data_IF_563594174715
#
_entry.id   IF_563594174715
#
_cell.length_a   1.000
_cell.length_b   1.000
_cell.length_c   1.000
_cell.angle_alpha   90.00
_cell.angle_beta   90.00
_cell.angle_gamma   90.00
#
_symmetry.space_group_name_H-M   'P 1'
#
loop_
_entity.id
_entity.type
_entity.pdbx_description
1 polymer ?
#
# COMPACT_ATOMS: atom_id res chain seq x y z
N UNK A 1 3.54 -11.12 9.05
CA UNK A 1 3.51 -11.62 10.38
C UNK A 1 5.30 -11.81 10.60
N UNK A 2 5.43 -11.51 11.78
CA UNK A 2 6.56 -11.31 12.90
C UNK A 2 6.68 -11.47 14.08
N UNK A 3 7.71 -12.36 14.64
CA UNK A 3 7.65 -12.07 16.43
C UNK A 3 8.16 -10.77 16.68
N UNK A 4 7.86 -10.31 17.77
CA UNK A 4 8.43 -9.04 18.38
C UNK A 4 9.95 -8.70 18.53
N UNK A 5 10.46 -10.23 18.71
CA UNK A 5 11.69 -9.76 18.93
C UNK A 5 12.91 -9.31 17.77
N UNK A 6 12.13 -9.14 16.44
CA UNK A 6 12.21 -8.07 14.93
C UNK A 6 12.72 -6.97 15.23
N UNK A 7 11.74 -6.50 16.31
CA UNK A 7 11.99 -4.91 16.69
C UNK A 7 13.53 -4.39 17.05
N UNK A 8 15.01 -4.77 17.80
CA UNK A 8 16.15 -4.61 17.91
C UNK A 8 16.60 -4.62 16.56
N UNK A 9 16.84 -5.58 15.84
CA UNK A 9 17.04 -5.75 14.41
C UNK A 9 16.37 -4.70 12.85
N UNK A 10 15.30 -3.97 13.49
CA UNK A 10 15.24 -2.82 12.70
C UNK A 10 15.45 -1.48 13.13
N UNK A 11 16.01 -1.36 14.33
CA UNK A 11 16.47 -0.86 14.91
C UNK A 11 17.92 -0.41 14.40
N UNK A 12 18.56 -1.48 14.63
CA UNK A 12 19.98 -2.01 14.21
C UNK A 12 20.16 -1.70 12.55
N UNK A 13 19.07 -2.17 11.71
CA UNK A 13 19.11 -1.69 10.35
C UNK A 13 18.92 0.02 10.38
N UNK A 14 18.34 0.35 10.99
CA UNK A 14 18.55 2.15 11.29
C UNK A 14 16.63 2.51 11.27
N UNK A 15 16.32 1.54 10.88
CA UNK A 15 14.47 1.76 10.92
C UNK A 15 14.46 2.94 11.98
N UNK A 16 13.87 3.96 11.94
CA UNK A 16 13.58 5.16 13.03
C UNK A 16 12.20 5.79 12.76
N UNK A 17 11.37 4.95 11.67
CA UNK A 17 10.11 5.66 11.43
C UNK A 17 9.59 4.32 10.23
N UNK A 18 8.09 3.93 10.58
CA UNK A 18 7.43 3.16 9.98
C UNK A 18 5.88 3.86 9.91
N UNK A 19 5.47 3.11 8.61
CA UNK A 19 3.53 3.22 8.45
C UNK A 19 3.26 1.86 8.52
N UNK A 20 2.39 1.65 9.37
CA UNK A 20 1.68 1.02 10.11
C UNK A 20 -0.33 0.49 9.90
N UNK A 21 -0.70 1.42 9.10
CA UNK A 21 -1.60 1.05 8.45
C UNK A 21 -1.88 -0.27 6.72
N UNK A 22 -2.24 -1.25 6.99
CA UNK A 22 -1.99 -1.64 5.92
C UNK A 22 -3.27 -3.22 6.51
N UNK A 23 -3.32 -4.00 5.10
CA UNK A 23 -4.26 -5.27 5.22
C UNK A 23 -3.75 -6.14 6.10
N UNK A 24 -2.57 -6.44 6.49
CA UNK A 24 -2.13 -6.67 7.88
C UNK A 24 -1.95 -6.78 9.20
N UNK A 25 -2.95 -5.15 9.54
CA UNK A 25 -2.49 -4.62 10.89
C UNK A 25 -3.50 -5.79 11.91
N UNK A 26 -4.32 -6.45 11.61
CA UNK A 26 -4.52 -7.39 12.25
C UNK A 26 -4.95 -8.43 12.24
N UNK A 27 -3.81 -9.05 11.92
CA UNK A 27 -3.66 -10.71 11.50
C UNK A 27 -3.81 -11.62 12.61
N UNK A 28 -3.32 -10.68 13.72
CA UNK A 28 -2.90 -11.06 15.35
C UNK A 28 -4.25 -10.42 16.15
N UNK A 29 -5.11 -9.73 15.55
CA UNK A 29 -6.41 -9.30 16.31
C UNK A 29 -5.73 -7.89 16.87
N UNK A 30 -6.85 -7.67 17.66
CA UNK A 30 -6.23 -6.09 18.85
C UNK A 30 -4.98 -6.36 19.37
N UNK A 31 -4.62 -7.29 20.22
CA UNK A 31 -3.71 -8.01 20.90
C UNK A 31 -2.46 -7.82 20.24
N UNK A 32 -2.21 -8.44 18.37
CA UNK A 32 -0.80 -8.70 17.69
C UNK A 32 -1.01 -6.88 17.13
N UNK A 33 -1.89 -6.14 17.33
CA UNK A 33 -1.40 -4.70 17.14
C UNK A 33 -0.66 -4.10 18.39
N UNK A 34 -1.54 -4.14 19.24
CA UNK A 34 -0.90 -3.93 20.34
C UNK A 34 0.40 -3.63 20.92
N UNK A 35 0.83 -5.13 20.15
CA UNK A 35 2.26 -5.80 20.71
C UNK A 35 3.02 -5.22 19.86
N UNK A 36 3.08 -5.28 18.39
CA UNK A 36 3.79 -4.63 17.47
C UNK A 36 3.98 -2.75 18.33
N UNK A 37 2.77 -2.00 18.54
CA UNK A 37 2.93 -1.30 18.86
C UNK A 37 3.80 -1.00 20.11
N UNK A 38 3.99 -1.73 20.96
CA UNK A 38 4.91 -1.93 22.17
C UNK A 38 6.43 -2.17 21.62
N UNK A 39 6.59 -3.26 20.73
CA UNK A 39 7.67 -3.69 20.54
C UNK A 39 8.72 -2.57 19.42
N UNK A 40 7.57 -1.81 18.26
CA UNK A 40 7.86 -0.77 17.86
C UNK A 40 8.81 0.63 18.71
N UNK A 41 7.69 0.93 19.68
CA UNK A 41 8.20 2.01 20.52
C UNK A 41 9.21 1.65 21.66
N UNK A 42 9.39 0.65 21.81
CA UNK A 42 10.40 -0.23 22.88
C UNK A 42 12.06 0.24 22.12
N UNK A 43 11.73 0.23 20.86
CA UNK A 43 13.02 0.20 19.95
C UNK A 43 13.37 1.37 19.62
N UNK A 44 12.43 2.56 19.79
CA UNK A 44 12.59 3.91 19.62
C UNK A 44 12.38 3.97 18.23
N UNK A 45 11.52 3.38 17.43
CA UNK A 45 10.68 3.44 16.29
C UNK A 45 9.05 4.36 16.53
N UNK A 46 9.71 5.37 15.70
CA UNK A 46 8.60 6.17 15.17
C UNK A 46 7.28 5.39 14.51
N UNK A 47 6.01 5.22 14.75
CA UNK A 47 5.09 4.49 13.73
C UNK A 47 3.75 5.04 14.03
N UNK A 48 3.20 5.25 12.67
CA UNK A 48 2.13 5.64 12.36
C UNK A 48 0.66 4.76 11.46
N UNK A 49 -0.59 5.24 11.52
CA UNK A 49 -1.37 4.38 10.84
C UNK A 49 -2.29 3.14 11.44
N UNK A 50 -1.88 3.08 12.83
CA UNK A 50 -2.37 2.62 14.03
C UNK A 50 -3.27 2.76 15.03
N UNK A 51 -4.10 2.68 15.83
CA UNK A 51 -4.08 2.56 17.37
C UNK A 51 -5.11 2.25 18.17
N UNK A 52 -5.63 2.80 19.13
CA UNK A 52 -7.25 2.43 20.12
C UNK A 52 -8.34 3.06 19.28
N UNK A 53 -8.29 3.89 18.68
CA UNK A 53 -9.78 4.40 17.73
C UNK A 53 -8.72 5.02 16.65
N UNK A 54 -10.14 5.76 15.73
CA UNK A 54 -9.98 6.10 14.51
C UNK A 54 -8.84 7.92 14.67
N UNK A 55 -9.10 8.60 15.48
CA UNK A 55 -8.23 9.34 16.17
C UNK A 55 -6.67 9.45 16.31
N UNK A 56 -6.78 8.16 17.49
CA UNK A 56 -4.66 8.16 17.42
C UNK A 56 -4.83 7.02 15.78
N UNK A 57 -5.21 6.40 15.02
CA UNK A 57 -4.49 5.82 14.26
C UNK A 57 -4.20 6.74 13.01
N UNK A 58 -5.41 7.40 12.62
CA UNK A 58 -4.95 8.80 11.50
C UNK A 58 -4.04 9.95 12.17
N UNK A 59 -3.98 9.92 13.23
CA UNK A 59 -2.84 11.45 13.96
C UNK A 59 -1.66 10.76 13.30
N UNK A 60 -0.88 12.23 13.00
CA UNK A 60 0.23 12.41 12.32
C UNK A 60 1.34 12.01 13.66
N UNK A 61 2.48 11.25 13.44
CA UNK A 61 3.63 10.75 14.66
C UNK A 61 4.54 11.59 14.13
N UNK A 62 5.39 11.97 15.05
CA UNK A 62 6.65 12.91 14.68
C UNK A 62 8.00 12.37 15.18
N UNK A 63 8.76 12.22 14.08
CA UNK A 63 10.15 11.85 14.77
C UNK A 63 11.04 12.76 14.52
N UNK A 64 11.78 13.43 15.68
CA UNK A 64 13.17 14.56 16.00
C UNK A 64 13.91 14.12 15.27
N UNK A 65 15.14 15.04 14.58
CA UNK A 65 16.28 14.82 13.84
C UNK A 65 17.07 16.04 14.18
N UNK A 66 18.71 15.97 14.05
CA UNK A 66 19.20 17.15 14.40
C UNK A 66 18.78 18.20 12.86
N UNK A 67 18.06 17.67 12.14
CA UNK A 67 17.83 18.70 11.20
C UNK A 67 16.41 18.90 11.10
N UNK A 68 15.85 18.80 12.00
CA UNK A 68 14.20 19.16 11.74
C UNK A 68 13.73 18.26 12.35
N UNK A 69 12.34 18.30 12.40
CA UNK A 69 11.02 16.96 12.59
C UNK A 69 10.42 16.77 11.35
N UNK A 70 10.26 15.17 11.38
CA UNK A 70 9.80 14.73 10.54
C UNK A 70 8.25 14.09 10.76
N UNK A 71 6.87 14.40 10.20
CA UNK A 71 5.87 14.13 10.32
C UNK A 71 5.62 12.80 9.65
N UNK A 72 4.92 11.58 9.88
CA UNK A 72 4.03 10.57 9.15
C UNK A 72 2.67 10.79 9.06
N UNK A 73 1.99 10.18 8.16
CA UNK A 73 0.83 10.27 8.09
C UNK A 73 0.51 8.98 7.50
N UNK A 74 -0.40 7.79 7.90
CA UNK A 74 -0.06 6.57 7.52
C UNK A 74 -1.88 5.98 7.38
N UNK A 75 -2.18 5.62 5.99
CA UNK A 75 -3.39 5.28 6.36
C UNK A 75 -3.64 4.17 4.66
N UNK A 76 -4.61 3.05 4.79
CA UNK A 76 -4.87 1.72 4.08
C UNK A 76 -5.94 1.85 3.10
N UNK A 77 -5.60 1.31 1.82
CA UNK A 77 -7.09 1.53 0.87
C UNK A 77 -7.97 -0.04 0.97
N UNK A 78 -6.56 -0.80 0.97
CA UNK A 78 -6.84 -2.17 1.39
C UNK A 78 -6.33 -2.81 2.27
N UNK A 79 -7.56 -3.31 2.97
CA UNK A 79 -8.03 -3.73 4.14
C UNK A 79 -9.45 -4.68 4.22
N UNK A 80 -9.33 -5.69 5.51
CA UNK A 80 -10.21 -5.97 6.25
C UNK A 80 -11.52 -5.23 6.70
N UNK A 81 -13.01 -5.39 6.83
CA UNK A 81 -13.84 -4.35 6.91
C UNK A 81 -13.59 -4.34 8.54
N UNK A 82 -13.09 -5.38 9.33
CA UNK A 82 -13.16 -5.17 11.09
C UNK A 82 -11.45 -4.51 11.68
N UNK A 83 -10.62 -4.76 10.09
CA UNK A 83 -9.55 -3.72 10.59
C UNK A 83 -9.48 -2.56 10.95
N UNK A 84 -10.80 -1.34 10.23
CA UNK A 84 -10.68 -0.19 10.45
C UNK A 84 -10.82 0.28 11.81
N UNK A 85 -10.01 1.30 12.47
CA UNK A 85 -10.23 2.25 13.67
C UNK A 85 -11.51 2.56 13.31
N UNK A 86 -12.39 2.54 14.80
CA UNK A 86 -13.10 3.99 15.15
C UNK A 86 -13.00 4.70 16.21
N UNK A 87 -13.82 5.68 15.82
CA UNK A 87 -13.67 6.76 17.04
C UNK A 87 -15.01 6.10 17.84
N UNK A 88 -15.34 6.31 19.05
CA UNK A 88 -16.22 6.30 20.17
C UNK A 88 -17.79 7.04 19.60
N UNK A 89 -19.01 6.42 19.76
CA UNK A 89 -20.10 6.63 19.07
C UNK A 89 -21.40 6.41 20.07
N UNK A 90 -21.57 7.54 21.17
CA UNK A 90 -22.66 7.34 22.44
C UNK A 90 -22.01 6.16 23.08
N UNK A 91 -22.79 5.25 23.38
CA UNK A 91 -21.91 4.46 24.74
C UNK A 91 -21.02 3.39 23.91
N UNK A 92 -21.28 3.22 22.88
CA UNK A 92 -19.75 2.50 21.98
C UNK A 92 -18.81 2.60 21.88
N UNK A 93 -17.64 2.39 22.78
CA UNK A 93 -16.76 2.71 22.92
C UNK A 93 -15.74 2.79 20.93
N UNK A 94 -14.87 3.36 20.89
CA UNK A 94 -13.73 3.29 20.03
C UNK A 94 -13.21 1.73 19.89
N UNK A 95 -12.59 1.95 18.98
CA UNK A 95 -12.24 0.37 17.94
C UNK A 95 -10.80 0.26 17.30
N UNK A 96 -9.88 0.04 18.35
CA UNK A 96 -8.94 -0.41 17.67
C UNK A 96 -8.48 -0.77 16.43
N UNK A 97 -7.75 -0.17 15.37
CA UNK A 97 -7.40 -1.05 14.53
C UNK A 97 -6.84 0.17 13.74
N UNK A 98 -6.50 0.27 12.04
CA UNK A 98 -5.71 0.95 10.98
C UNK A 98 -6.71 2.07 10.81
N UNK A 99 -6.16 3.41 10.14
CA UNK A 99 -6.39 4.53 9.30
C UNK A 99 -6.70 4.22 8.34
N UNK A 100 -8.41 4.33 7.71
CA UNK A 100 -8.90 3.70 6.18
C UNK A 100 -8.76 4.81 5.68
N UNK A 101 -8.53 4.53 4.35
CA UNK A 101 -9.16 5.02 2.87
C UNK A 101 -10.32 3.93 2.55
N UNK A 102 -11.50 4.22 2.64
CA UNK A 102 -12.40 3.15 1.90
C UNK A 102 -12.75 3.51 0.60
N UNK A 103 -12.15 2.52 -0.44
CA UNK A 103 -12.87 2.86 -1.68
C UNK A 103 -14.27 2.01 -1.94
N UNK A 104 -15.08 2.80 -2.67
CA UNK A 104 -16.55 2.00 -3.35
C UNK A 104 -15.80 1.89 -4.92
N UNK A 105 -15.62 0.57 -5.37
CA UNK A 105 -15.52 -0.29 -6.21
C UNK A 105 -16.31 -0.42 -7.26
N UNK A 106 -16.37 -0.13 -8.48
CA UNK A 106 -17.39 -0.17 -9.44
C UNK A 106 -16.40 -1.28 -10.82
N UNK A 107 -17.30 -2.28 -11.46
CA UNK A 107 -16.61 -2.95 -12.44
C UNK A 107 -17.06 -2.56 -13.36
N UNK A 108 -15.92 -1.78 -14.11
CA UNK A 108 -16.24 -0.99 -15.68
C UNK A 108 -16.50 -1.79 -16.51
N UNK A 109 -17.63 -1.56 -17.66
CA UNK A 109 -17.96 -2.80 -19.16
C UNK A 109 -18.16 -1.23 -20.03
N UNK A 110 -18.89 -2.21 -20.96
CA UNK A 110 -19.43 -1.64 -22.36
C UNK A 110 -20.83 -1.36 -22.02
N UNK A 111 -21.34 -0.01 -22.89
CA UNK A 111 -22.89 -0.09 -22.71
C UNK A 111 -23.61 -1.43 -23.07
N UNK A 112 -22.76 -2.21 -24.20
CA UNK A 112 -23.80 -3.37 -24.35
C UNK A 112 -23.82 -4.45 -23.27
N UNK A 113 -22.95 -4.56 -22.41
CA UNK A 113 -22.88 -5.28 -21.42
C UNK A 113 -23.85 -4.99 -20.56
N UNK A 114 -23.75 -3.50 -19.86
CA UNK A 114 -23.99 -3.46 -18.99
C UNK A 114 -25.93 -3.37 -19.05
N UNK A 115 -26.50 -2.72 -20.58
CA UNK A 115 -28.08 -3.30 -20.77
C UNK A 115 -28.13 -4.81 -20.11
N UNK A 116 -27.14 -5.92 -20.56
CA UNK A 116 -27.39 -6.66 -20.45
C UNK A 116 -27.62 -7.85 -19.04
N UNK A 117 -26.74 -7.13 -18.30
CA UNK A 117 -26.57 -7.19 -16.79
C UNK A 117 -27.66 -6.86 -16.14
N UNK A 118 -28.52 -5.64 -16.78
CA UNK A 118 -29.50 -4.42 -15.96
C UNK A 118 -30.70 -5.84 -16.52
N UNK A 119 -30.80 -6.65 -17.74
CA UNK A 119 -31.89 -7.70 -18.15
C UNK A 119 -31.56 -8.52 -16.85
N UNK A 120 -30.36 -9.01 -16.24
CA UNK A 120 -30.33 -9.98 -15.66
C UNK A 120 -30.99 -9.89 -13.92
N UNK A 121 -30.42 -8.21 -13.69
CA UNK A 121 -30.84 -7.83 -12.44
C UNK A 121 -32.11 -7.95 -12.40
N UNK A 122 -32.67 -7.54 -13.64
CA UNK A 122 -34.54 -7.13 -13.27
C UNK A 122 -35.12 -8.93 -13.74
N UNK A 123 -34.20 -10.00 -13.42
CA UNK A 123 -34.90 -11.18 -13.75
C UNK A 123 -34.60 -11.78 -12.17
N UNK A 124 -33.94 -11.37 -11.16
CA UNK A 124 -33.22 -11.54 -10.03
C UNK A 124 -34.88 -11.88 -9.14
N UNK A 125 -35.49 -12.71 -8.48
CA UNK A 125 -35.98 -12.54 -7.52
C UNK A 125 -36.20 -11.89 -6.45
N UNK A 126 -36.73 -11.60 -5.45
CA UNK A 126 -37.39 -10.87 -4.24
C UNK A 126 -36.38 -9.23 -4.57
N UNK A 127 -35.78 -8.97 -5.56
CA UNK A 127 -35.09 -7.19 -5.60
C UNK A 127 -36.12 -6.87 -6.44
N UNK A 128 -35.98 -5.23 -5.55
CA UNK A 128 -36.91 -4.27 -6.22
C UNK A 128 -35.97 -2.81 -6.57
N UNK A 129 -35.61 -2.92 -7.94
CA UNK A 129 -34.59 -1.70 -8.04
C UNK A 129 -35.02 -0.55 -7.68
N UNK A 130 -33.74 0.57 -7.12
CA UNK A 130 -33.74 1.86 -7.30
C UNK A 130 -34.73 2.51 -8.47
N UNK A 131 -34.87 3.33 -8.74
CA UNK A 131 -35.11 4.06 -10.24
C UNK A 131 -33.80 4.07 -11.25
N UNK A 132 -33.60 4.18 -12.06
CA UNK A 132 -33.50 3.60 -13.30
C UNK A 132 -31.79 4.69 -13.96
N UNK A 133 -31.00 4.35 -12.86
CA UNK A 133 -29.79 4.85 -13.34
C UNK A 133 -29.23 4.60 -14.83
N UNK A 134 -29.01 5.37 -15.85
CA UNK A 134 -28.65 4.75 -16.83
C UNK A 134 -26.99 4.28 -16.76
N UNK A 135 -26.11 5.35 -16.32
CA UNK A 135 -24.82 4.65 -16.08
C UNK A 135 -24.52 3.68 -14.98
N UNK A 136 -25.06 3.25 -14.38
CA UNK A 136 -25.21 2.01 -13.21
C UNK A 136 -25.91 0.58 -13.46
N UNK A 137 -25.28 -0.46 -13.49
CA UNK A 137 -26.27 -1.73 -12.84
C UNK A 137 -25.66 -1.88 -11.34
N UNK A 138 -26.60 -2.12 -10.22
CA UNK A 138 -26.21 -3.19 -8.87
C UNK A 138 -26.47 -4.14 -8.88
N UNK A 139 -26.29 -5.20 -8.50
CA UNK A 139 -26.23 -6.67 -8.68
C UNK A 139 -26.27 -6.86 -7.04
N UNK A 140 -27.05 -6.77 -6.39
CA UNK A 140 -26.68 -7.67 -5.15
C UNK A 140 -26.13 -9.22 -5.08
N UNK A 141 -25.22 -9.78 -4.10
CA UNK A 141 -24.81 -10.73 -4.11
C UNK A 141 -24.99 -11.27 -2.45
N UNK A 142 -25.16 -12.73 -1.87
CA UNK A 142 -24.52 -13.16 -0.59
C UNK A 142 -23.29 -11.91 0.32
N UNK A 143 -24.00 -10.88 1.18
CA UNK A 143 -22.88 -10.21 1.89
C UNK A 143 -22.72 -8.91 1.38
N UNK A 144 -23.09 -8.48 0.27
CA UNK A 144 -22.42 -7.39 -0.24
C UNK A 144 -22.99 -6.72 -1.51
N UNK A 145 -22.56 -6.30 -2.51
CA UNK A 145 -22.92 -6.01 -3.54
C UNK A 145 -21.89 -5.10 -4.54
N UNK A 146 -22.04 -5.71 -5.97
CA UNK A 146 -21.11 -5.61 -7.56
C UNK A 146 -21.85 -4.10 -8.25
N UNK A 147 -21.50 -3.08 -8.07
CA UNK A 147 -21.85 -2.21 -8.88
C UNK A 147 -21.08 -2.07 -10.10
N UNK A 148 -21.85 -2.35 -11.10
CA UNK A 148 -21.14 -1.63 -12.87
C UNK A 148 -21.61 -0.80 -12.91
N UNK A 149 -20.10 0.15 -13.83
CA UNK A 149 -21.27 1.20 -14.49
C UNK A 149 -20.09 1.05 -16.27
N UNK A 150 -21.16 1.97 -16.73
CA UNK A 150 -21.00 2.31 -18.74
C UNK A 150 -19.13 2.95 -18.62
N UNK A 151 -18.48 2.37 -19.11
CA UNK A 151 -17.38 3.32 -19.67
C UNK A 151 -16.32 2.38 -20.98
N UNK A 152 -15.05 2.67 -21.47
CA UNK A 152 -15.03 2.41 -22.95
C UNK A 152 -13.90 0.94 -22.58
N UNK A 153 -12.83 1.13 -21.59
CA UNK A 153 -11.79 0.24 -21.33
C UNK A 153 -12.51 -0.79 -19.86
N UNK A 154 -12.90 -2.28 -19.85
CA UNK A 154 -12.98 -2.95 -19.17
C UNK A 154 -12.07 -3.03 -18.23
N UNK A 155 -12.84 -3.44 -16.83
CA UNK A 155 -11.78 -3.06 -15.45
C UNK A 155 -12.45 -2.73 -14.50
N UNK A 156 -11.13 -1.88 -13.61
CA UNK A 156 -11.95 -1.64 -12.07
C UNK A 156 -12.05 0.14 -11.87
N UNK A 157 -13.06 0.50 -11.62
CA UNK A 157 -12.80 1.85 -11.25
C UNK A 157 -12.90 2.24 -9.34
N UNK A 158 -12.81 3.32 -8.41
CA UNK A 158 -12.45 3.68 -8.07
C UNK A 158 -12.76 4.95 -6.95
N UNK A 159 -13.68 4.90 -6.19
CA UNK A 159 -14.32 6.28 -5.85
C UNK A 159 -14.05 6.05 -4.31
N UNK A 160 -13.04 7.50 -3.78
CA UNK A 160 -12.52 7.64 -2.24
C UNK A 160 -13.48 7.90 -1.11
N UNK A 161 -13.88 7.30 -0.46
CA UNK A 161 -15.09 7.86 0.67
C UNK A 161 -14.66 9.37 1.04
N UNK A 162 -15.43 10.13 0.97
CA UNK A 162 -15.06 11.76 0.86
C UNK A 162 -14.93 11.95 2.96
N UNK A 163 -15.63 11.21 3.69
CA UNK A 163 -15.34 11.20 4.98
C UNK A 163 -13.51 11.00 5.63
N UNK A 164 -13.33 9.74 4.92
CA UNK A 164 -11.97 9.34 4.87
C UNK A 164 -10.79 10.22 4.76
N UNK A 165 -11.20 10.82 3.51
CA UNK A 165 -10.76 11.70 2.62
C UNK A 165 -9.94 12.87 3.39
N UNK A 166 -11.29 13.62 3.78
CA UNK A 166 -11.40 14.67 4.53
C UNK A 166 -10.73 14.38 5.68
N UNK A 167 -10.63 13.21 6.85
CA UNK A 167 -10.13 13.18 8.08
C UNK A 167 -8.17 12.70 7.52
N UNK A 168 -7.75 12.56 6.23
CA UNK A 168 -6.87 12.05 6.24
C UNK A 168 -5.95 13.58 5.39
N UNK A 169 -6.91 14.19 4.91
CA UNK A 169 -6.11 15.85 4.67
C UNK A 169 -6.52 16.23 5.97
N UNK A 170 -7.06 16.72 7.02
CA UNK A 170 -7.27 17.49 8.11
C UNK A 170 -5.68 16.75 8.95
N UNK A 171 -5.37 15.41 9.51
CA UNK A 171 -4.42 14.73 9.86
C UNK A 171 -3.29 15.37 9.29
N UNK A 172 -3.30 15.41 8.03
CA UNK A 172 -1.60 15.37 7.11
C UNK A 172 -1.65 17.31 7.37
N UNK A 173 -2.49 18.37 6.98
CA UNK A 173 -2.36 19.48 7.63
C UNK A 173 -2.05 19.89 8.61
N UNK A 174 -2.33 18.96 9.85
CA UNK A 174 -2.03 19.08 11.23
C UNK A 174 -0.63 18.56 10.99
N UNK A 175 -0.08 17.60 10.60
CA UNK A 175 1.50 17.13 10.70
C UNK A 175 2.04 17.90 9.91
N UNK A 176 2.12 18.48 8.99
CA UNK A 176 2.73 19.47 8.24
C UNK A 176 3.05 20.88 8.98
N UNK A 177 2.13 21.59 9.73
CA UNK A 177 1.90 22.72 10.07
C UNK A 177 2.75 22.64 11.48
N UNK A 178 3.07 21.26 12.10
CA UNK A 178 4.00 20.96 13.19
C UNK A 178 5.50 20.70 12.77
N UNK A 179 5.82 20.31 11.57
CA UNK A 179 7.05 18.99 11.70
C UNK A 179 7.67 20.10 9.91
N UNK A 180 9.04 20.05 9.87
CA UNK A 180 9.18 20.72 8.95
C UNK A 180 9.27 19.65 7.33
N UNK A 181 9.28 18.32 7.58
CA UNK A 181 8.87 16.92 6.52
C UNK A 181 7.87 16.35 6.91
N UNK A 182 7.08 16.16 5.80
CA UNK A 182 6.08 15.96 6.02
C UNK A 182 5.57 14.40 5.07
N UNK A 183 5.83 12.87 5.67
CA UNK A 183 5.49 12.36 4.97
C UNK A 183 3.83 11.33 4.68
N UNK A 184 3.38 11.41 3.83
CA UNK A 184 1.99 10.51 3.49
C UNK A 184 2.14 8.84 2.93
N UNK A 185 1.78 8.13 3.62
CA UNK A 185 1.49 6.37 2.85
C UNK A 185 0.80 6.13 2.79
N UNK A 186 0.35 4.93 1.98
CA UNK A 186 -0.58 4.47 1.53
C UNK A 186 -0.86 2.79 1.73
N UNK A 187 -1.87 2.26 2.10
CA UNK A 187 -1.44 0.69 1.58
C UNK A 187 -2.51 0.37 0.66
N UNK A 188 -2.33 0.19 -0.68
CA UNK A 188 -3.20 -0.36 -1.85
C UNK A 188 -2.85 -0.89 -2.00
N UNK A 189 -3.32 -1.78 -2.79
CA UNK A 189 -3.47 -3.05 -3.62
C UNK A 189 -3.96 -2.49 -5.01
N UNK A 190 -5.20 -1.83 -5.12
CA UNK A 190 -5.60 -1.29 -6.13
C UNK A 190 -5.05 -0.84 -7.81
N UNK A 191 -5.73 -1.28 -8.67
CA UNK A 191 -6.78 -2.20 -9.28
C UNK A 191 -6.45 -3.44 -9.06
N UNK A 192 -5.28 -3.53 -8.18
CA UNK A 192 -5.03 -5.20 -8.38
C UNK A 192 -3.26 -5.73 -8.49
N UNK A 193 -2.97 -6.77 -7.72
CA UNK A 193 -1.10 -7.12 -8.31
C UNK A 193 -1.22 -7.00 -9.99
N UNK A 194 -2.33 -7.11 -10.79
CA UNK A 194 -2.25 -7.60 -12.21
C UNK A 194 -1.48 -6.30 -13.24
N UNK A 195 -2.56 -5.41 -12.14
CA UNK A 195 -1.62 -3.97 -13.12
C UNK A 195 -0.54 -3.08 -12.28
N UNK A 196 0.73 -2.32 -13.34
CA UNK A 196 1.66 -1.61 -13.31
C UNK A 196 1.13 -0.11 -13.36
N UNK A 197 0.03 0.34 -13.50
CA UNK A 197 -0.50 1.35 -13.32
C UNK A 197 -1.30 1.53 -11.84
N UNK A 198 -0.94 2.52 -11.10
CA UNK A 198 -1.92 2.92 -9.85
C UNK A 198 -3.14 2.77 -10.53
N UNK A 199 -4.42 2.69 -9.79
CA UNK A 199 -5.58 3.27 -9.32
C UNK A 199 -6.17 4.35 -10.10
N UNK A 200 -7.18 4.29 -10.63
CA UNK A 200 -7.75 5.69 -11.44
C UNK A 200 -7.97 6.99 -10.69
N UNK A 201 -8.33 6.45 -9.15
CA UNK A 201 -8.09 7.57 -7.88
C UNK A 201 -7.28 8.22 -7.19
N UNK A 202 -5.59 7.08 -7.77
CA UNK A 202 -4.92 7.31 -6.83
C UNK A 202 -4.02 9.08 -7.10
N UNK A 203 -3.65 8.73 -8.19
CA UNK A 203 -2.67 9.64 -8.61
C UNK A 203 -3.57 11.23 -8.35
N UNK A 204 -4.95 11.35 -8.64
CA UNK A 204 -5.60 12.73 -7.86
C UNK A 204 -5.59 12.99 -6.49
N UNK A 205 -5.45 11.69 -6.09
CA UNK A 205 -6.16 11.68 -4.62
C UNK A 205 -4.25 12.02 -3.95
N UNK A 206 -3.01 11.25 -4.73
CA UNK A 206 -1.82 11.47 -3.66
C UNK A 206 -1.14 13.18 -4.22
N UNK A 207 -1.96 13.65 -5.40
CA UNK A 207 -1.94 15.37 -5.73
C UNK A 207 -2.37 15.83 -4.67
N UNK A 208 -3.59 15.50 -4.10
CA UNK A 208 -4.47 16.50 -3.39
C UNK A 208 -3.39 16.47 -1.97
N UNK A 209 -2.80 14.83 -1.78
CA UNK A 209 -2.03 15.10 -0.18
C UNK A 209 -0.76 16.06 -0.49
N UNK A 210 -0.12 16.16 -1.53
CA UNK A 210 0.43 16.82 -1.95
C UNK A 210 0.53 18.93 -1.58
N UNK A 211 -0.83 18.94 -1.96
CA UNK A 211 -1.06 20.14 -1.93
C UNK A 211 -2.07 20.84 -0.47
N UNK A 212 -1.97 19.36 0.38
CA UNK A 212 -2.67 19.67 1.73
C UNK A 212 -1.52 19.91 2.75
N UNK A 213 0.34 19.63 2.14
CA UNK A 213 1.08 19.80 2.53
C UNK A 213 2.15 18.44 2.71
N UNK A 214 1.87 17.62 2.11
CA UNK A 214 3.09 16.14 2.17
C UNK A 214 3.94 16.97 1.31
N UNK A 215 5.58 16.72 1.76
CA UNK A 215 6.68 16.53 0.58
C UNK A 215 6.83 15.58 -0.02
N UNK A 216 6.25 14.30 0.74
CA UNK A 216 6.27 13.27 -0.19
C UNK A 216 5.16 12.07 -0.09
N UNK A 217 4.27 11.42 -1.43
CA UNK A 217 3.78 10.40 -1.34
C UNK A 217 4.12 8.90 -1.65
N UNK A 218 3.92 7.78 -0.69
CA UNK A 218 4.60 6.46 -1.16
C UNK A 218 3.51 5.70 -0.96
N UNK A 219 3.11 5.04 -1.99
CA UNK A 219 2.35 3.54 -1.77
C UNK A 219 3.07 2.52 -1.57
N UNK A 220 2.63 1.74 -0.53
CA UNK A 220 2.56 0.10 -1.18
C UNK A 220 1.89 -0.56 -0.94
N UNK A 221 2.36 -1.70 -0.93
CA UNK A 221 0.57 -2.98 -1.10
C UNK A 221 1.06 -4.00 -2.43
N UNK A 222 1.22 -3.25 -3.33
CA UNK A 222 1.43 -3.77 -5.03
C UNK A 222 2.66 -4.89 -4.83
N UNK A 223 3.39 -4.83 -4.31
CA UNK A 223 4.25 -5.69 -4.07
C UNK A 223 5.54 -6.17 -5.57
N UNK A 224 5.01 -5.38 -5.87
CA UNK A 224 5.90 -4.67 -7.84
C UNK A 224 6.41 -3.24 -7.77
N UNK A 225 6.89 -3.05 -8.70
CA UNK A 225 7.57 -1.19 -8.90
C UNK A 225 5.95 -0.53 -9.59
N UNK A 226 6.00 0.61 -9.22
CA UNK A 226 4.73 1.53 -10.30
C UNK A 226 5.83 2.82 -10.32
N UNK A 227 5.37 3.42 -11.27
CA UNK A 227 6.07 4.47 -11.60
C UNK A 227 6.26 5.13 -10.86
N UNK A 228 7.28 6.62 -10.82
CA UNK A 228 7.73 7.35 -10.44
C UNK A 228 6.63 8.81 -10.93
N UNK A 229 6.32 9.45 -10.18
CA UNK A 229 5.69 11.16 -10.46
C UNK A 229 5.83 12.29 -9.57
N UNK A 230 6.67 13.41 -10.72
CA UNK A 230 7.30 14.45 -9.22
C UNK A 230 5.78 15.31 -10.24
N UNK A 231 4.91 15.81 -8.47
CA UNK A 231 4.18 16.49 -9.03
C UNK A 231 4.04 18.35 -8.11
N UNK A 232 4.52 19.01 -8.61
CA UNK A 232 4.95 20.46 -7.83
C UNK A 232 6.21 20.29 -7.39
N UNK A 233 7.37 19.64 -7.99
CA UNK A 233 8.68 19.38 -7.06
C UNK A 233 8.76 18.46 -5.96
N UNK A 234 7.67 17.65 -5.63
CA UNK A 234 7.45 16.73 -4.37
C UNK A 234 7.39 14.94 -5.67
N UNK A 235 8.09 14.47 -4.54
CA UNK A 235 7.96 13.24 -5.10
C UNK A 235 6.51 12.05 -4.69
N UNK A 236 6.09 11.68 -6.01
CA UNK A 236 4.95 10.67 -5.42
C UNK A 236 5.68 8.71 -5.82
N UNK A 237 5.33 8.19 -5.28
CA UNK A 237 6.17 6.71 -5.33
C UNK A 237 4.76 6.34 -5.42
N UNK A 238 4.48 5.22 -6.63
CA UNK A 238 3.32 4.75 -6.50
C UNK A 238 3.07 3.17 -6.34
N UNK A 239 4.47 2.63 -6.14
CA UNK A 239 4.86 1.66 -5.46
C UNK A 239 6.22 0.82 -5.78
N UNK A 240 7.38 0.98 -4.56
CA UNK A 240 8.56 0.70 -4.26
C UNK A 240 8.86 -0.85 -4.66
N UNK A 241 8.20 -1.66 -4.85
CA UNK A 241 8.58 -3.46 -4.17
C UNK A 241 8.49 -3.55 -2.71
N UNK A 242 9.19 -4.80 -2.62
CA UNK A 242 8.93 -5.61 -1.53
C UNK A 242 10.65 -5.05 -0.90
N UNK A 243 10.77 -4.51 -0.11
CA UNK A 243 12.16 -4.09 0.74
C UNK A 243 12.83 -5.56 1.37
N UNK A 244 12.27 -6.25 2.14
CA UNK A 244 12.29 -7.59 2.59
C UNK A 244 10.99 -8.85 2.87
N UNK A 245 11.25 -10.19 2.70
CA UNK A 245 10.08 -10.92 3.14
C UNK A 245 10.80 -11.96 3.95
N UNK A 246 9.56 -12.43 4.73
CA UNK A 246 9.53 -13.57 5.25
C UNK A 246 8.94 -15.01 4.63
N UNK A 247 9.42 -15.77 3.56
CA UNK A 247 8.96 -16.62 3.56
C UNK A 247 8.50 -17.94 4.07
N UNK A 248 9.44 -17.99 5.58
CA UNK A 248 9.09 -19.47 6.50
C UNK A 248 8.07 -19.08 7.13
N UNK A 249 7.73 -17.70 7.39
CA UNK A 249 6.11 -17.43 7.62
C UNK A 249 6.09 -17.94 9.16
N UNK A 250 7.01 -18.36 9.89
CA UNK A 250 6.71 -18.94 11.14
C UNK A 250 6.74 -18.48 12.34
N UNK A 251 6.18 -18.27 13.34
CA UNK A 251 5.14 -19.47 13.41
C UNK A 251 4.02 -18.88 13.01
N UNK A 252 3.20 -20.70 12.31
CA UNK A 252 1.98 -20.07 11.17
C UNK A 252 0.81 -20.67 12.10
N UNK A 253 -0.28 -20.07 11.92
CA UNK A 253 -1.49 -20.05 12.59
C UNK A 253 -2.20 -21.07 11.88
N UNK A 254 -3.14 -21.92 13.20
CA UNK A 254 -3.58 -23.15 12.74
C UNK A 254 -4.88 -22.86 12.03
N UNK A 255 -5.23 -22.07 11.38
CA UNK A 255 -6.02 -21.47 10.24
C UNK A 255 -5.28 -22.00 8.73
N UNK A 256 -4.05 -21.81 8.46
CA UNK A 256 -3.64 -21.54 7.92
C UNK A 256 -2.84 -22.73 7.60
N UNK A 257 -2.80 -23.81 8.08
CA UNK A 257 -2.70 -25.37 8.20
C UNK A 257 -4.14 -26.02 7.45
N UNK A 258 -5.19 -25.69 7.85
CA UNK A 258 -6.54 -26.34 7.55
C UNK A 258 -6.53 -25.33 6.20
N UNK A 259 -6.05 -24.13 5.78
CA UNK A 259 -6.28 -23.48 4.10
C UNK A 259 -5.81 -24.45 3.23
N UNK A 260 -4.51 -24.92 3.93
CA UNK A 260 -3.38 -25.70 2.80
C UNK A 260 -3.45 -27.13 3.08
N UNK A 261 -4.63 -27.67 3.74
CA UNK A 261 -5.28 -29.11 3.85
C UNK A 261 -3.63 -29.86 4.55
N UNK A 262 -3.32 -29.11 6.12
CA UNK A 262 -2.31 -29.72 6.50
C UNK A 262 -3.13 -29.62 7.64
N UNK A 263 -1.64 -31.08 8.49
CA UNK A 263 -2.05 -31.29 10.08
C UNK A 263 -1.29 -30.75 10.77
N UNK A 264 -1.38 -29.71 11.68
CA UNK A 264 -0.27 -29.17 12.85
C UNK A 264 0.42 -30.46 13.47
N UNK A 265 -0.27 -31.29 13.58
CA UNK A 265 0.08 -32.37 14.10
C UNK A 265 1.10 -33.46 13.78
N UNK A 266 1.26 -33.52 12.14
CA UNK A 266 2.12 -34.09 11.24
C UNK A 266 2.95 -33.02 10.36
N UNK A 267 2.55 -32.07 10.01
CA UNK A 267 2.84 -30.87 8.88
C UNK A 267 3.46 -30.09 9.19
N UNK A 268 4.62 -29.50 8.99
CA UNK A 268 5.22 -28.40 9.39
C UNK A 268 4.99 -26.65 8.79
N UNK A 269 5.37 -25.79 9.27
CA UNK A 269 5.05 -24.46 8.83
C UNK A 269 5.99 -24.26 8.12
N UNK A 270 6.77 -24.84 7.16
CA UNK A 270 7.84 -24.76 5.98
C UNK A 270 7.02 -25.60 5.13
N UNK A 271 6.08 -26.51 5.04
CA UNK A 271 5.40 -27.38 4.41
C UNK A 271 3.94 -26.44 3.88
N UNK A 272 3.30 -25.77 5.12
CA UNK A 272 2.64 -25.30 4.42
C UNK A 272 3.06 -23.70 3.50
N UNK A 273 4.10 -23.47 3.62
CA UNK A 273 4.51 -22.12 3.58
C UNK A 273 4.90 -22.62 1.90
N UNK A 274 5.35 -23.77 1.62
CA UNK A 274 5.99 -24.06 0.33
C UNK A 274 4.61 -24.57 -0.36
N UNK A 275 3.73 -24.94 -0.05
CA UNK A 275 1.95 -25.23 -0.46
C UNK A 275 1.74 -24.13 -1.40
N UNK A 276 1.49 -23.02 0.11
CA UNK A 276 1.18 -21.81 -0.42
C UNK A 276 1.91 -21.26 -1.61
N UNK A 277 3.27 -21.50 -1.30
CA UNK A 277 3.69 -20.67 -2.44
C UNK A 277 3.84 -21.75 -3.91
N UNK A 278 3.28 -22.66 -3.89
CA UNK A 278 2.83 -23.21 -5.17
C UNK A 278 1.30 -23.17 -5.79
N UNK A 279 0.42 -22.73 -4.76
CA UNK A 279 -1.01 -22.16 -5.39
C UNK A 279 -1.43 -21.31 -5.30
N UNK A 280 -0.63 -20.39 -4.32
CA UNK A 280 -1.62 -19.00 -4.37
C UNK A 280 -1.97 -18.87 -2.83
N UNK A 281 -2.34 -17.58 -2.49
CA UNK A 281 -2.69 -17.26 -1.10
C UNK A 281 -4.18 -17.91 -1.14
N UNK A 282 -4.88 -18.28 -0.25
CA UNK A 282 -6.60 -18.58 -0.15
C UNK A 282 -6.99 -17.23 -0.37
N UNK A 283 -8.20 -16.88 -0.77
CA UNK A 283 -8.75 -16.08 -1.04
C UNK A 283 -10.68 -16.35 -1.20
N UNK A 284 -11.74 -15.13 -1.32
CA UNK A 284 -12.59 -15.93 -0.96
C UNK A 284 -12.75 -15.97 -2.50
N UNK A 285 -12.47 -16.15 -3.33
CA UNK A 285 -12.19 -16.22 -5.20
C UNK A 285 -11.36 -17.51 -5.47
N UNK A 286 -11.07 -17.92 -4.06
CA UNK A 286 -9.88 -19.05 -4.38
C UNK A 286 -8.24 -18.78 -4.22
N UNK A 287 -7.55 -19.86 -4.81
CA UNK A 287 -6.29 -19.36 -4.57
C UNK A 287 -5.14 -18.16 -5.56
N UNK A 288 -4.77 -16.79 -4.94
CA UNK A 288 -4.31 -15.93 -6.12
C UNK A 288 -2.84 -16.37 -6.02
N UNK A 289 -2.26 -16.54 -7.34
CA UNK A 289 -0.91 -16.48 -7.56
C UNK A 289 -0.47 -15.26 -7.30
N UNK A 290 0.69 -15.12 -6.01
CA UNK A 290 1.43 -14.39 -4.94
C UNK A 290 2.50 -13.83 -5.66
N UNK A 291 3.54 -14.62 -6.45
CA UNK A 291 4.94 -14.64 -6.56
C UNK A 291 5.97 -14.72 -7.70
N UNK A 292 5.33 -14.16 -9.32
CA UNK A 292 6.23 -13.94 -9.83
C UNK A 292 7.61 -13.45 -9.78
N UNK A 293 8.07 -13.18 -10.49
CA UNK A 293 9.76 -13.16 -10.71
C UNK A 293 9.89 -12.02 -10.27
N UNK A 294 8.70 -10.06 -10.43
CA UNK A 294 8.94 -8.98 -9.84
C UNK A 294 8.58 -9.05 -8.35
N UNK A 295 7.80 -9.63 -7.81
CA UNK A 295 7.72 -9.83 -6.24
C UNK A 295 9.05 -9.96 -5.21
N UNK A 296 10.08 -9.75 -5.99
CA UNK A 296 11.22 -10.53 -5.53
C UNK A 296 11.83 -9.84 -6.17
N UNK A 297 11.82 -8.61 -7.02
CA UNK A 297 11.87 -7.19 -7.44
C UNK A 297 11.56 -6.00 -6.36
N UNK A 298 12.60 -4.78 -6.22
CA UNK A 298 12.38 -3.52 -5.69
C UNK A 298 13.55 -2.60 -6.18
N UNK A 299 13.09 -1.31 -5.66
CA UNK A 299 14.27 -0.59 -5.54
C UNK A 299 14.23 0.47 -4.18
N UNK A 300 15.45 0.65 -3.64
CA UNK A 300 16.05 1.40 -2.46
C UNK A 300 16.26 2.70 -2.82
N UNK A 301 15.14 3.89 -2.65
CA UNK A 301 15.07 5.04 -2.93
C UNK A 301 15.65 6.17 -1.60
N UNK A 302 16.60 6.71 -1.77
CA UNK A 302 17.22 7.96 -1.24
C UNK A 302 16.96 8.82 -1.91
N UNK A 303 16.38 9.80 -1.59
CA UNK A 303 15.77 10.98 -1.94
C UNK A 303 16.39 12.39 -1.22
N UNK A 304 16.82 12.99 -1.85
CA UNK A 304 17.84 14.69 -1.26
C UNK A 304 17.19 15.52 -1.18
N UNK A 305 16.31 15.90 -0.04
CA UNK A 305 16.32 17.56 -0.31
C UNK A 305 16.90 18.78 0.14
N UNK A 306 17.17 19.85 -0.22
CA UNK A 306 17.93 20.96 0.15
C UNK A 306 16.71 22.06 0.65
N UNK A 307 16.85 22.76 1.52
CA UNK A 307 15.62 24.05 2.00
C UNK A 307 13.88 23.21 1.98
N UNK A 308 13.88 22.45 2.26
CA UNK A 308 12.85 21.41 2.07
C UNK A 308 11.91 21.47 0.01
N UNK A 309 13.60 21.35 0.08
CA UNK A 309 12.62 20.75 -1.74
C UNK A 309 13.66 20.14 -2.29
N UNK A 310 12.94 19.14 -3.33
CA UNK A 310 13.61 17.99 -3.82
C UNK A 310 14.87 18.44 -4.46
N UNK A 311 15.90 17.68 -4.16
CA UNK A 311 16.64 17.73 -4.98
C UNK A 311 18.04 16.96 -6.17
N UNK A 312 17.34 15.51 -5.26
CA UNK A 312 17.67 14.54 -6.31
C UNK A 312 17.24 13.25 -5.79
N UNK A 313 16.50 11.87 -6.70
CA UNK A 313 16.39 10.99 -6.24
C UNK A 313 17.31 10.20 -6.18
N UNK A 314 18.07 9.06 -6.04
CA UNK A 314 18.52 7.85 -6.33
C UNK A 314 17.90 6.55 -5.82
N UNK A 315 17.95 5.80 -6.65
CA UNK A 315 17.11 4.73 -7.17
C UNK A 315 18.15 3.33 -7.39
N UNK A 316 18.41 2.51 -5.87
CA UNK A 316 19.00 1.86 -6.02
C UNK A 316 18.54 -0.25 -6.43
N UNK A 317 18.40 -0.65 -7.19
CA UNK A 317 17.75 -2.08 -7.33
C UNK A 317 18.30 -2.73 -6.61
N UNK A 318 17.21 -3.56 -6.43
CA UNK A 318 17.47 -4.72 -5.25
C UNK A 318 16.73 -5.83 -5.36
N UNK A 319 17.37 -6.96 -5.27
CA UNK A 319 16.76 -8.58 -5.40
C UNK A 319 16.73 -9.15 -3.82
N UNK A 320 15.42 -10.02 -3.70
CA UNK A 320 15.36 -10.60 -2.19
C UNK A 320 15.64 -11.74 -2.49
N UNK A 321 16.79 -12.76 -3.24
CA UNK A 321 17.35 -14.18 -3.18
C UNK A 321 15.98 -14.84 -3.79
N UNK A 322 15.38 -14.60 -5.11
CA UNK A 322 14.31 -15.63 -5.29
C UNK A 322 14.69 -16.86 -4.84
N UNK A 323 16.02 -17.30 -5.88
CA UNK A 323 16.86 -18.14 -6.65
C UNK A 323 17.49 -19.25 -5.16
N UNK A 324 18.11 -18.44 -4.40
CA UNK A 324 18.46 -18.77 -3.28
C UNK A 324 17.77 -19.69 -2.15
N UNK A 325 18.42 -20.85 -1.44
CA UNK A 325 17.86 -21.39 -0.65
C UNK A 325 16.92 -20.89 0.15
N UNK A 326 15.69 -21.68 0.53
CA UNK A 326 14.72 -21.38 0.77
C UNK A 326 14.61 -20.10 2.15
N UNK A 327 15.28 -20.70 3.14
CA UNK A 327 15.50 -20.02 4.45
C UNK A 327 16.35 -18.60 4.26
N UNK A 328 16.63 -18.54 3.12
CA UNK A 328 17.78 -17.45 2.74
C UNK A 328 16.76 -16.05 1.54
N UNK A 329 15.88 -16.76 1.02
CA UNK A 329 15.09 -16.07 0.52
C UNK A 329 14.36 -14.86 1.06
N UNK A 330 13.83 -13.99 0.25
CA UNK A 330 13.41 -12.59 0.99
C UNK A 330 14.33 -11.67 2.03
N UNK A 331 15.38 -12.11 2.07
CA UNK A 331 16.58 -11.19 2.10
C UNK A 331 17.26 -10.17 1.13
N UNK A 332 17.11 -8.76 0.86
CA UNK A 332 17.80 -8.11 0.08
C UNK A 332 19.09 -8.02 -0.13
N UNK A 333 19.69 -7.63 -1.22
CA UNK A 333 21.09 -7.42 -2.16
C UNK A 333 20.73 -6.44 -2.84
N UNK A 334 21.85 -5.73 -2.88
CA UNK A 334 21.53 -5.33 -4.69
C UNK A 334 21.62 -6.02 -5.32
N UNK A 335 20.46 -5.92 -6.83
CA UNK A 335 20.68 -6.51 -7.87
C UNK A 335 21.77 -6.70 -8.58
N UNK A 336 22.01 -8.30 -9.26
CA UNK A 336 23.13 -8.23 -10.11
C UNK A 336 22.71 -7.75 -11.37
N UNK A 337 23.64 -6.59 -11.73
CA UNK A 337 23.91 -6.03 -12.93
C UNK A 337 22.80 -6.15 -14.20
N UNK A 338 23.10 -7.01 -14.52
CA UNK A 338 21.75 -7.26 -15.71
C UNK A 338 20.73 -7.10 -15.33
N UNK A 339 20.13 -7.80 -13.86
CA UNK A 339 18.64 -7.17 -13.34
C UNK A 339 18.40 -6.34 -13.14
N UNK A 340 19.71 -5.87 -12.25
CA UNK A 340 20.03 -4.25 -11.95
C UNK A 340 19.30 -3.60 -13.23
N UNK A 341 19.65 -3.51 -14.32
CA UNK A 341 19.06 -2.68 -15.36
C UNK A 341 18.14 -2.66 -15.85
N UNK A 342 17.86 -4.13 -15.91
CA UNK A 342 15.96 -4.57 -16.19
C UNK A 342 15.09 -3.81 -15.20
N UNK A 343 15.37 -3.77 -13.89
CA UNK A 343 14.74 -3.48 -12.85
C UNK A 343 14.36 -1.67 -13.02
N UNK A 344 15.87 -1.24 -13.29
CA UNK A 344 15.62 0.45 -13.70
C UNK A 344 14.77 0.50 -15.19
N UNK A 345 15.31 0.28 -15.90
CA UNK A 345 14.49 0.17 -17.54
C UNK A 345 13.57 0.05 -17.50
N UNK A 346 12.47 -1.04 -16.31
CA UNK A 346 11.18 -0.64 -16.23
C UNK A 346 10.45 0.09 -15.47
N UNK A 347 11.15 0.50 -14.48
CA UNK A 347 11.04 1.83 -13.46
C UNK A 347 11.12 3.10 -14.22
N UNK A 348 11.79 3.20 -15.50
CA UNK A 348 12.03 4.59 -16.10
C UNK A 348 10.60 3.95 -16.85
N UNK A 349 10.13 3.20 -17.88
CA UNK A 349 9.28 3.33 -18.50
C UNK A 349 7.66 3.68 -18.08
N UNK A 350 7.79 3.33 -16.68
CA UNK A 350 6.43 3.36 -16.15
C UNK A 350 7.32 4.27 -15.34
N UNK A 351 7.61 5.66 -15.08
CA UNK A 351 7.68 6.57 -15.20
C UNK A 351 7.44 7.75 -16.04
N UNK A 352 7.63 7.50 -17.58
CA UNK A 352 7.30 8.19 -18.90
C UNK A 352 5.94 8.78 -18.60
N UNK A 353 4.85 8.18 -18.42
CA UNK A 353 3.17 8.50 -18.86
C UNK A 353 3.70 9.72 -17.31
N UNK A 354 4.25 10.08 -16.51
CA UNK A 354 3.84 10.57 -15.85
C UNK A 354 4.88 11.92 -15.93
N UNK A 355 5.51 12.15 -16.89
CA UNK A 355 6.49 13.01 -17.47
C UNK A 355 8.08 12.92 -16.45
N UNK A 356 8.00 12.23 -15.79
CA UNK A 356 9.13 12.06 -14.89
C UNK A 356 10.47 11.28 -15.97
N UNK A 357 11.20 12.56 -15.75
CA UNK A 357 13.11 11.51 -16.42
C UNK A 357 13.87 10.95 -15.88
N UNK A 358 13.88 9.56 -15.39
CA UNK A 358 14.81 8.89 -14.94
C UNK A 358 16.25 8.74 -15.71
N UNK A 359 17.37 8.72 -15.01
CA UNK A 359 18.78 8.43 -15.90
C UNK A 359 19.44 7.72 -15.06
N UNK A 360 19.32 6.30 -16.11
CA UNK A 360 20.14 5.32 -15.60
C UNK A 360 21.39 5.27 -15.22
N UNK A 361 22.55 5.34 -14.50
CA UNK A 361 23.79 5.47 -14.55
C UNK A 361 24.40 4.72 -13.48
N UNK A 362 25.62 3.59 -13.98
CA UNK A 362 26.30 2.70 -13.31
C UNK A 362 25.53 2.06 -12.28
N UNK A 363 24.62 1.62 -12.93
CA UNK A 363 23.10 0.98 -12.38
C UNK A 363 22.79 1.46 -11.04
N UNK A 364 23.06 2.60 -11.21
CA UNK A 364 21.92 3.46 -10.05
C UNK A 364 21.22 4.02 -10.99
N UNK A 365 19.55 4.13 -11.03
CA UNK A 365 18.63 5.24 -11.87
C UNK A 365 18.55 6.90 -10.71
N UNK A 366 18.36 7.74 -11.15
CA UNK A 366 18.79 9.31 -10.88
C UNK A 366 17.65 10.14 -11.31
N UNK A 367 16.81 10.45 -10.88
CA UNK A 367 15.87 11.55 -10.85
C UNK A 367 16.30 13.25 -10.48
N UNK A 368 16.44 14.33 -10.82
CA UNK A 368 16.83 15.51 -10.75
C UNK A 368 16.08 16.67 -11.33
N UNK A 369 15.46 17.49 -10.16
CA UNK A 369 14.93 18.36 -11.18
C UNK A 369 15.27 19.56 -11.93
N UNK A 370 15.09 19.82 -12.31
CA UNK A 370 15.38 20.65 -13.41
C UNK A 370 15.62 22.27 -12.91
N UNK A 371 16.01 23.12 -12.57
CA UNK A 371 16.15 24.27 -11.42
C UNK A 371 14.99 24.90 -11.96
N UNK A 372 13.62 25.28 -11.68
CA UNK A 372 12.49 26.37 -12.46
C UNK A 372 13.71 28.23 -12.70
N UNK A 373 13.54 28.05 -13.66
CA UNK A 373 14.14 29.32 -14.14
C UNK A 373 13.11 30.43 -13.57
N UNK A 374 14.21 31.39 -12.60
CA UNK A 374 13.70 31.86 -11.58
C UNK A 374 12.72 32.85 -12.14
N UNK A 375 11.33 32.70 -11.47
CA UNK A 375 10.33 33.89 -11.45
C UNK A 375 11.25 34.98 -11.12
N UNK A 376 11.30 36.40 -12.22
CA UNK A 376 11.52 37.36 -12.02
C UNK A 376 10.58 37.90 -10.31
N UNK A 377 11.75 38.98 -10.30
CA UNK A 377 11.02 39.29 -8.64
C UNK A 377 10.06 40.48 -8.91
#
# INVERSE_FOLDING_TARGET
ISVPEVGPDLSAMGFNIVSRANNHTLDWGVEGLRETSRALTSNGIVHAGAGENLAQAGGARFLETPRGRVALVSFAATFEPMARACDPAGEAPGRPGLNPLRLARSVVVSSEMLERLREVREALPWYAPPPKEASRVTIQWPFGEVVFQAGEKPGYSFEPNARDVDNILRNLRQGKQFSDFCIATNHGHEPGEFSREPADYEQAFARKLIDAGADVYINHGPHHIRGIEIYKGRPIFYALGNFFNQDLRSPVGADMFDAHEKDPRLDTDAEVSAHEMAVGYPSAEGFLPLRDAEFYESVISVSRFENNRLAEIKLYPIELRRTSRFANRGVPRLAPAPQGYAILERLQALSEPFGTKVEINNGVAIIRLQPSPAQPE
#
